data_IF_069918686040
#
_entry.id   IF_069918686040
#
_cell.length_a   1.000
_cell.length_b   1.000
_cell.length_c   1.000
_cell.angle_alpha   90.00
_cell.angle_beta   90.00
_cell.angle_gamma   90.00
#
_symmetry.space_group_name_H-M   'P 1'
#
loop_
_entity.id
_entity.type
_entity.pdbx_description
1 polymer ?
#
# COMPACT_ATOMS: atom_id res chain seq x y z
N UNK A 1 43.09 -27.52 15.70
CA UNK A 1 41.48 -27.39 15.39
C UNK A 1 41.37 -25.93 14.91
N UNK A 2 41.55 -24.97 14.99
CA UNK A 2 41.31 -23.28 14.34
C UNK A 2 41.45 -23.43 13.05
N UNK A 3 42.34 -24.03 12.46
CA UNK A 3 41.78 -23.92 11.22
C UNK A 3 40.75 -24.46 10.46
N UNK A 4 39.79 -25.57 10.90
CA UNK A 4 39.01 -26.56 10.65
C UNK A 4 37.61 -25.34 10.82
N UNK A 5 37.29 -24.38 11.96
CA UNK A 5 36.55 -23.79 12.70
C UNK A 5 36.16 -22.54 11.62
N UNK A 6 37.59 -22.26 11.31
CA UNK A 6 37.42 -20.95 10.20
C UNK A 6 37.17 -21.32 9.01
N UNK A 7 37.61 -22.27 8.37
CA UNK A 7 36.88 -23.02 7.06
C UNK A 7 35.70 -23.41 6.81
N UNK A 8 34.88 -23.68 8.00
CA UNK A 8 33.73 -24.27 7.85
C UNK A 8 32.53 -22.75 8.45
N UNK A 9 32.92 -22.47 9.51
CA UNK A 9 32.06 -21.13 9.60
C UNK A 9 31.92 -19.89 9.01
N UNK A 10 33.52 -19.67 8.43
CA UNK A 10 33.82 -18.36 7.50
C UNK A 10 33.09 -18.30 6.57
N UNK A 11 32.48 -19.35 5.42
CA UNK A 11 31.52 -19.64 4.24
C UNK A 11 29.76 -19.27 4.74
N UNK A 12 29.91 -20.04 6.07
CA UNK A 12 28.47 -19.83 6.68
C UNK A 12 27.72 -18.79 6.96
N UNK A 13 28.80 -17.85 8.21
CA UNK A 13 28.39 -16.61 8.09
C UNK A 13 28.52 -15.75 7.18
N UNK A 14 29.59 -15.62 5.97
CA UNK A 14 29.25 -15.09 5.25
C UNK A 14 28.14 -15.54 4.30
N UNK A 15 27.58 -16.74 3.98
CA UNK A 15 26.10 -16.60 3.48
C UNK A 15 24.94 -16.09 4.13
N UNK A 16 24.79 -16.45 5.24
CA UNK A 16 23.82 -15.36 5.83
C UNK A 16 24.22 -14.24 6.08
N UNK A 17 25.23 -13.45 5.70
CA UNK A 17 25.20 -11.80 5.91
C UNK A 17 25.20 -11.77 4.34
N UNK A 18 25.33 -12.38 3.27
CA UNK A 18 25.19 -11.91 1.51
C UNK A 18 23.57 -12.43 1.32
N UNK A 19 22.88 -13.54 2.40
CA UNK A 19 21.41 -13.64 2.10
C UNK A 19 20.85 -12.07 2.51
N UNK A 20 21.15 -11.68 1.56
CA UNK A 20 20.00 -10.29 1.77
C UNK A 20 18.76 -10.45 0.50
N UNK A 21 17.40 -10.80 1.38
CA UNK A 21 16.43 -10.92 1.53
C UNK A 21 15.94 -9.97 0.15
N UNK A 22 16.43 -10.21 -1.02
CA UNK A 22 15.40 -9.45 -2.07
C UNK A 22 14.34 -10.03 -2.24
N UNK A 23 13.20 -9.64 -1.39
CA UNK A 23 11.75 -9.44 -1.40
C UNK A 23 11.29 -9.35 -2.68
N UNK A 24 10.81 -10.40 -3.20
CA UNK A 24 10.11 -10.23 -4.18
C UNK A 24 9.40 -8.85 -4.56
N UNK A 25 10.06 -8.30 -5.31
CA UNK A 25 9.35 -7.05 -5.74
C UNK A 25 7.77 -7.31 -6.01
N UNK A 26 6.67 -6.66 -5.49
CA UNK A 26 5.46 -6.86 -5.66
C UNK A 26 5.15 -6.43 -6.89
N UNK A 27 5.27 -6.43 -8.42
CA UNK A 27 5.26 -6.16 -9.91
C UNK A 27 4.04 -6.81 -10.14
N UNK A 28 2.67 -6.57 -10.34
CA UNK A 28 1.65 -6.89 -11.49
C UNK A 28 2.87 -7.60 -12.55
N UNK A 29 3.35 -8.71 -12.70
CA UNK A 29 2.91 -9.84 -13.77
C UNK A 29 1.76 -9.89 -13.95
N UNK A 30 0.89 -9.29 -14.96
CA UNK A 30 -0.56 -9.61 -15.05
C UNK A 30 -0.62 -11.01 -15.99
N UNK A 31 -0.51 -11.66 -14.83
CA UNK A 31 -0.87 -13.30 -15.44
C UNK A 31 -2.37 -13.66 -14.99
N UNK A 32 -3.31 -12.44 -14.96
CA UNK A 32 -4.66 -12.75 -14.66
C UNK A 32 -5.43 -14.27 -14.39
N UNK A 33 -5.53 -15.06 -14.22
CA UNK A 33 -6.23 -16.38 -14.63
C UNK A 33 -7.75 -15.99 -14.60
N UNK A 34 -8.57 -14.68 -15.43
CA UNK A 34 -9.40 -15.51 -15.90
C UNK A 34 -9.50 -14.63 -17.27
N UNK A 35 -10.04 -15.42 -18.03
CA UNK A 35 -9.64 -15.45 -19.35
C UNK A 35 -8.79 -14.64 -20.34
N UNK A 36 -7.99 -15.43 -21.24
CA UNK A 36 -7.25 -14.59 -22.30
C UNK A 36 -7.50 -13.92 -23.51
N UNK A 37 -8.85 -13.21 -23.57
CA UNK A 37 -9.12 -12.31 -24.39
C UNK A 37 -9.48 -10.96 -24.15
N UNK A 38 -8.40 -10.25 -24.46
CA UNK A 38 -8.66 -8.69 -24.94
C UNK A 38 -8.75 -7.67 -23.67
N UNK A 39 -7.90 -7.39 -23.23
CA UNK A 39 -7.03 -6.01 -22.94
C UNK A 39 -5.89 -6.14 -23.05
N UNK A 40 -4.90 -6.12 -23.89
CA UNK A 40 -3.33 -5.61 -23.85
C UNK A 40 -3.39 -3.74 -24.01
N UNK A 41 -3.60 -3.43 -22.58
CA UNK A 41 -3.17 -1.64 -22.71
C UNK A 41 -1.91 -1.66 -23.19
N UNK A 42 -1.50 -1.23 -24.33
CA UNK A 42 -0.11 -0.68 -24.48
C UNK A 42 0.21 0.00 -23.56
N UNK A 43 1.45 0.02 -22.85
CA UNK A 43 1.63 0.76 -21.54
C UNK A 43 1.89 2.05 -22.35
N UNK A 44 1.33 2.98 -21.31
CA UNK A 44 1.12 4.49 -21.87
C UNK A 44 2.22 5.39 -21.95
N UNK A 45 3.24 4.73 -21.07
CA UNK A 45 4.55 5.27 -21.51
C UNK A 45 5.63 3.74 -21.01
N UNK A 46 7.15 4.13 -21.60
CA UNK A 46 7.84 3.30 -22.11
C UNK A 46 8.86 3.11 -21.08
N UNK A 47 8.92 4.17 -19.69
CA UNK A 47 9.85 4.34 -19.20
C UNK A 47 8.56 4.49 -17.63
N UNK A 48 9.38 3.97 -16.68
CA UNK A 48 8.46 4.57 -15.06
C UNK A 48 8.89 5.71 -15.26
N UNK A 49 7.61 6.58 -14.86
CA UNK A 49 8.03 7.73 -14.18
C UNK A 49 9.21 8.08 -13.04
N UNK A 50 10.10 9.48 -13.35
CA UNK A 50 11.41 9.59 -11.75
C UNK A 50 10.50 10.06 -11.12
N UNK A 51 10.88 8.88 -9.94
CA UNK A 51 10.06 9.41 -8.53
C UNK A 51 11.08 10.72 -7.81
N UNK A 52 10.63 11.31 -7.14
CA UNK A 52 11.50 12.36 -6.29
C UNK A 52 12.65 11.34 -5.22
N UNK A 53 12.67 10.17 -5.12
CA UNK A 53 13.11 9.57 -3.51
C UNK A 53 13.75 8.22 -4.51
N UNK A 54 15.06 7.94 -4.67
CA UNK A 54 16.07 7.19 -4.95
C UNK A 54 15.58 5.95 -4.42
N UNK A 55 15.55 4.91 -5.52
CA UNK A 55 14.85 3.12 -5.13
C UNK A 55 13.72 2.90 -5.04
N UNK A 56 13.09 3.96 -5.22
CA UNK A 56 11.33 3.66 -5.50
C UNK A 56 10.84 3.70 -7.01
N UNK A 57 10.29 2.45 -7.24
CA UNK A 57 9.72 1.87 -8.73
C UNK A 57 8.82 2.05 -8.69
N UNK A 58 7.78 2.03 -7.95
CA UNK A 58 6.00 1.87 -8.02
C UNK A 58 5.61 2.55 -6.62
N UNK A 59 4.13 2.89 -7.06
CA UNK A 59 3.32 3.85 -6.34
C UNK A 59 3.48 2.72 -4.93
N UNK A 60 3.24 1.71 -5.01
CA UNK A 60 3.10 0.97 -3.75
C UNK A 60 4.44 1.04 -2.80
N UNK A 61 5.62 0.87 -2.91
CA UNK A 61 6.64 1.16 -3.06
C UNK A 61 6.52 2.85 -2.10
N UNK A 62 6.38 4.05 -2.89
CA UNK A 62 6.24 5.17 -2.28
C UNK A 62 5.33 5.10 -1.41
N UNK A 63 4.28 4.64 -1.46
CA UNK A 63 3.12 4.44 -0.29
C UNK A 63 3.52 4.15 0.82
N UNK A 64 4.19 3.07 1.06
CA UNK A 64 4.51 2.49 2.38
C UNK A 64 6.12 3.26 2.50
N UNK A 65 7.01 3.39 2.10
CA UNK A 65 8.19 4.63 2.23
C UNK A 65 7.31 5.97 3.21
N UNK A 66 6.89 6.35 2.55
CA UNK A 66 5.38 7.60 3.13
C UNK A 66 4.73 7.33 3.75
N UNK A 67 4.17 5.91 4.66
CA UNK A 67 4.22 5.66 5.74
C UNK A 67 4.87 5.58 7.12
N UNK A 68 5.96 4.78 6.59
CA UNK A 68 7.04 4.94 7.47
C UNK A 68 7.84 6.02 7.55
N UNK A 69 7.35 6.87 7.12
CA UNK A 69 8.65 8.45 7.51
C UNK A 69 7.41 9.41 8.04
N UNK A 70 6.04 9.36 8.08
CA UNK A 70 5.25 9.95 8.21
C UNK A 70 3.99 9.74 9.41
N UNK A 71 4.71 8.23 9.99
CA UNK A 71 3.86 7.20 10.78
C UNK A 71 2.81 8.02 11.96
N UNK A 72 3.07 8.88 12.41
CA UNK A 72 2.17 9.39 13.82
C UNK A 72 1.54 10.69 12.69
N UNK A 73 1.89 11.03 11.83
CA UNK A 73 1.00 12.33 11.00
C UNK A 73 -0.39 11.60 10.80
N UNK A 74 -1.26 13.12 10.69
CA UNK A 74 -2.76 12.89 9.79
C UNK A 74 -2.10 12.30 8.90
N UNK A 75 -3.12 11.35 8.14
CA UNK A 75 -3.34 11.32 6.26
C UNK A 75 -4.64 11.41 6.18
N UNK A 76 -5.79 10.62 6.84
CA UNK A 76 -6.69 10.43 6.14
C UNK A 76 -7.99 11.10 6.94
N UNK A 77 -8.96 11.97 6.72
CA UNK A 77 -9.96 12.88 7.58
C UNK A 77 -11.20 12.23 7.13
N UNK A 78 -12.21 11.99 8.45
CA UNK A 78 -13.77 12.09 7.91
C UNK A 78 -14.31 12.67 8.62
N UNK A 79 -15.51 13.29 8.48
CA UNK A 79 -16.52 13.88 9.40
C UNK A 79 -17.54 12.69 10.18
N UNK A 80 -17.41 12.83 11.36
CA UNK A 80 -18.69 12.11 12.19
C UNK A 80 -19.97 12.68 11.66
N UNK A 81 -20.45 11.66 11.19
CA UNK A 81 -22.36 11.80 10.80
C UNK A 81 -22.75 11.94 12.47
N UNK A 82 -23.43 13.55 12.88
CA UNK A 82 -23.95 13.09 14.15
C UNK A 82 -25.64 12.84 13.96
N UNK A 83 -26.65 13.25 12.31
CA UNK A 83 -27.88 12.72 12.49
C UNK A 83 -27.98 12.86 10.78
N UNK A 84 -29.39 11.55 10.73
CA UNK A 84 -29.32 11.73 9.41
C UNK A 84 -31.16 12.25 8.96
N UNK A 85 -31.47 12.90 8.25
CA UNK A 85 -32.86 13.03 8.27
C UNK A 85 -33.01 12.94 6.86
N UNK A 86 -34.47 12.17 6.37
CA UNK A 86 -34.59 11.70 5.05
C UNK A 86 -36.07 12.89 5.09
N UNK A 87 -36.32 13.40 3.79
CA UNK A 87 -37.28 14.36 3.51
C UNK A 87 -38.15 13.56 2.17
N UNK A 88 -38.96 13.23 1.75
CA UNK A 88 -39.57 12.61 0.59
C UNK A 88 -40.76 14.12 0.48
N UNK A 89 -40.02 14.75 -0.93
CA UNK A 89 -41.07 15.34 -1.89
C UNK A 89 -41.91 14.93 -2.12
N UNK A 90 -43.02 16.17 -2.67
CA UNK A 90 -44.16 15.55 -2.91
C UNK A 90 -43.93 14.77 -4.38
N UNK A 91 -43.38 14.51 -5.02
CA UNK A 91 -42.97 13.79 -6.27
C UNK A 91 -42.32 12.22 -5.76
N UNK A 92 -42.72 12.09 -4.76
CA UNK A 92 -42.16 10.90 -4.32
C UNK A 92 -40.88 10.19 -4.18
N UNK A 93 -39.83 11.37 -4.70
CA UNK A 93 -38.46 11.38 -4.06
C UNK A 93 -37.95 11.64 -2.74
N UNK A 94 -37.00 10.88 -2.22
CA UNK A 94 -36.34 11.22 -1.08
C UNK A 94 -35.12 11.50 -0.97
N UNK A 95 -34.39 12.46 -0.39
CA UNK A 95 -33.48 12.84 -0.11
C UNK A 95 -33.06 12.81 1.41
N UNK A 96 -31.55 12.40 1.44
CA UNK A 96 -30.89 12.53 2.99
C UNK A 96 -30.56 14.02 3.36
N UNK A 97 -30.65 14.55 4.16
CA UNK A 97 -29.73 15.51 4.66
C UNK A 97 -28.69 15.34 6.00
N UNK A 98 -27.75 15.50 5.84
CA UNK A 98 -26.53 14.81 6.58
C UNK A 98 -26.19 15.82 7.42
N UNK A 99 -26.26 15.65 9.07
CA UNK A 99 -25.60 16.81 9.96
C UNK A 99 -24.27 15.68 10.10
N UNK A 100 -23.03 17.24 10.02
CA UNK A 100 -21.71 16.07 10.25
C UNK A 100 -21.02 16.81 11.31
N UNK A 101 -20.52 16.31 12.23
CA UNK A 101 -19.79 17.17 13.08
C UNK A 101 -18.35 17.00 13.02
N UNK A 102 -17.47 17.26 14.17
CA UNK A 102 -15.87 17.43 13.44
C UNK A 102 -14.99 16.35 12.84
N UNK A 103 -14.16 16.37 11.99
CA UNK A 103 -13.08 15.46 11.29
C UNK A 103 -12.54 14.99 12.06
N UNK A 104 -12.36 13.34 12.01
CA UNK A 104 -11.82 12.31 12.71
C UNK A 104 -10.60 12.16 11.97
N UNK A 105 -9.30 11.87 12.20
CA UNK A 105 -8.37 11.20 11.94
C UNK A 105 -7.59 10.12 12.10
N UNK A 106 -7.30 9.51 10.87
CA UNK A 106 -6.14 8.69 10.81
C UNK A 106 -4.98 9.13 10.64
N UNK A 107 -3.96 8.23 11.16
CA UNK A 107 -2.52 8.30 10.78
C UNK A 107 -1.84 8.07 9.49
N UNK A 108 -1.20 8.35 9.35
CA UNK A 108 -0.20 7.12 8.42
C UNK A 108 0.13 5.80 8.86
N UNK A 109 0.31 5.55 9.81
CA UNK A 109 0.73 4.05 10.63
C UNK A 109 -0.73 3.25 10.19
N UNK A 110 -1.81 4.41 10.95
CA UNK A 110 -3.51 3.72 10.92
C UNK A 110 -3.66 2.79 9.65
N UNK A 111 -3.58 4.41 8.31
CA UNK A 111 -4.16 3.65 7.43
C UNK A 111 -3.17 2.60 6.57
N UNK A 112 -1.92 2.33 6.78
CA UNK A 112 -1.01 1.38 6.11
C UNK A 112 -1.25 0.25 6.73
N UNK A 113 -1.72 -0.04 8.33
CA UNK A 113 -2.39 -1.11 8.60
C UNK A 113 -3.46 -1.62 8.21
N UNK A 114 -4.66 -0.97 8.23
CA UNK A 114 -5.99 -1.21 7.58
C UNK A 114 -5.61 -1.83 5.73
N UNK A 115 -4.39 -0.79 5.02
CA UNK A 115 -4.17 -1.70 3.99
C UNK A 115 -3.55 -2.78 3.67
N UNK A 116 -2.87 -2.73 4.60
CA UNK A 116 -2.10 -4.35 4.57
C UNK A 116 -3.23 -5.34 4.99
N UNK A 117 -4.07 -5.09 5.82
CA UNK A 117 -5.09 -5.76 6.32
C UNK A 117 -6.10 -6.49 5.72
N UNK A 118 -6.39 -5.49 4.48
CA UNK A 118 -7.53 -5.55 3.40
C UNK A 118 -6.41 -6.36 2.46
N UNK A 119 -5.26 -6.29 1.94
CA UNK A 119 -4.47 -6.76 0.92
C UNK A 119 -4.15 -7.90 1.32
N UNK A 120 -3.84 -8.53 2.72
CA UNK A 120 -3.45 -10.07 3.05
C UNK A 120 -4.56 -11.17 2.88
N UNK A 121 -5.70 -11.17 1.89
CA UNK A 121 -6.34 -11.89 1.74
C UNK A 121 -5.94 -13.44 0.39
#
# INVERSE_FOLDING_TARGET
MGAYIVGVLGPLVFTLLFSSKNGKKMGCSSGCWWGTWLYNPKPRFTSSVEMAWEGITNLAELFEQACKQHFAKRLLGTRKLISREIETSEDGRSFAKLHLGDYKWLTYGQAFEAVCNFASG
#
